data_IF_748482808523
#
_entry.id   IF_748482808523
#
_cell.length_a   1.000
_cell.length_b   1.000
_cell.length_c   1.000
_cell.angle_alpha   90.00
_cell.angle_beta   90.00
_cell.angle_gamma   90.00
#
_symmetry.space_group_name_H-M   'P 1'
#
loop_
_entity.id
_entity.type
_entity.pdbx_description
1 polymer ?
#
# COMPACT_ATOMS: atom_id res chain seq x y z
N UNK A 1 3.32 7.31 -12.12
CA UNK A 1 1.90 7.11 -12.68
C UNK A 1 1.32 7.45 -11.42
N UNK A 2 0.11 8.25 -11.30
CA UNK A 2 -0.74 8.29 -9.53
C UNK A 2 -1.41 6.61 -9.97
N UNK A 3 -1.88 6.29 -8.42
CA UNK A 3 -1.97 4.97 -7.81
C UNK A 3 -3.42 4.58 -8.56
N UNK A 4 -4.23 5.62 -8.49
CA UNK A 4 -5.26 5.18 -9.09
C UNK A 4 -5.40 5.31 -10.63
N UNK A 5 -4.66 5.81 -11.50
CA UNK A 5 -4.93 5.95 -13.06
C UNK A 5 -3.95 4.17 -13.16
N UNK A 6 -2.99 3.46 -12.08
CA UNK A 6 -2.66 2.41 -12.12
C UNK A 6 -3.69 1.30 -12.06
N UNK A 7 -4.19 1.29 -10.90
CA UNK A 7 -5.15 0.28 -10.81
C UNK A 7 -6.32 0.33 -11.29
N UNK A 8 -6.91 1.65 -12.08
CA UNK A 8 -7.51 1.10 -13.12
C UNK A 8 -7.47 0.68 -14.06
N UNK A 9 -6.05 0.77 -14.75
CA UNK A 9 -5.66 -0.26 -15.74
C UNK A 9 -6.00 -1.67 -15.58
N UNK A 10 -5.06 -2.03 -14.03
CA UNK A 10 -4.36 -3.51 -14.17
C UNK A 10 -5.96 -3.87 -13.60
N UNK A 11 -6.53 -3.31 -13.02
CA UNK A 11 -7.65 -4.29 -12.02
C UNK A 11 -8.95 -3.79 -13.40
N UNK A 12 -9.05 -3.11 -14.50
CA UNK A 12 -10.25 -2.71 -15.07
C UNK A 12 -11.53 -2.40 -14.54
N UNK A 13 -11.55 -1.33 -13.82
CA UNK A 13 -11.91 -0.53 -12.64
C UNK A 13 -13.09 0.42 -13.54
N UNK A 14 -13.06 0.37 -14.84
CA UNK A 14 -13.67 1.54 -15.75
C UNK A 14 -14.84 1.39 -15.98
N UNK A 15 -15.66 -0.19 -15.70
CA UNK A 15 -16.79 -0.29 -15.52
C UNK A 15 -18.10 -0.27 -14.31
N UNK A 16 -16.98 0.13 -13.37
CA UNK A 16 -17.44 0.61 -11.52
C UNK A 16 -17.89 1.98 -11.53
N UNK A 17 -19.13 1.98 -10.85
CA UNK A 17 -19.77 3.11 -10.27
C UNK A 17 -18.22 4.18 -9.92
N UNK A 18 -18.26 4.99 -9.59
CA UNK A 18 -17.10 5.49 -8.91
C UNK A 18 -17.15 5.91 -7.69
N UNK A 19 -18.09 5.93 -6.90
CA UNK A 19 -18.23 5.32 -5.32
C UNK A 19 -17.84 3.66 -5.21
N UNK A 20 -18.10 2.89 -5.79
CA UNK A 20 -16.98 1.58 -6.22
C UNK A 20 -15.29 1.81 -6.36
N UNK A 21 -15.42 2.38 -7.29
CA UNK A 21 -14.29 2.59 -7.96
C UNK A 21 -13.18 3.06 -6.14
N UNK A 22 -13.62 4.14 -5.85
CA UNK A 22 -13.38 4.80 -4.44
C UNK A 22 -13.06 4.10 -3.25
N UNK A 23 -13.59 2.87 -3.38
CA UNK A 23 -13.92 2.13 -2.01
C UNK A 23 -12.53 1.19 -2.24
N UNK A 24 -12.68 0.66 -3.62
CA UNK A 24 -11.70 -0.07 -4.17
C UNK A 24 -10.13 0.23 -3.84
N UNK A 25 -10.35 1.70 -4.25
CA UNK A 25 -8.65 1.99 -4.26
C UNK A 25 -7.91 2.64 -2.82
N UNK A 26 -9.24 2.91 -2.02
CA UNK A 26 -9.00 3.31 -0.63
C UNK A 26 -8.33 1.86 -0.11
N UNK A 27 -9.40 0.65 -0.20
CA UNK A 27 -9.05 -0.64 0.31
C UNK A 27 -7.40 -1.14 -0.22
N UNK A 28 -7.24 -0.54 -1.55
CA UNK A 28 -6.02 -0.84 -2.36
C UNK A 28 -4.09 -0.45 -1.31
N UNK A 29 -5.09 0.93 -1.04
CA UNK A 29 -3.87 1.87 -0.67
C UNK A 29 -3.56 1.55 1.41
N UNK A 30 -4.89 1.40 1.92
CA UNK A 30 -4.25 0.51 3.25
C UNK A 30 -3.86 -0.73 3.36
N UNK A 31 -4.35 -1.77 2.43
CA UNK A 31 -3.29 -3.46 2.02
C UNK A 31 -2.09 -2.62 2.10
N UNK A 32 -2.08 -1.77 1.14
CA UNK A 32 -0.11 -1.94 0.78
C UNK A 32 0.41 -1.20 1.77
N UNK A 33 -0.19 -0.36 2.14
CA UNK A 33 0.76 0.78 3.57
C UNK A 33 1.10 -0.76 4.51
N UNK A 34 -0.11 -1.42 5.03
CA UNK A 34 0.11 -2.39 5.80
C UNK A 34 1.19 -3.55 5.82
N UNK A 35 1.02 -4.12 4.33
CA UNK A 35 2.22 -4.56 3.97
C UNK A 35 3.31 -4.52 3.49
N UNK A 36 3.79 -3.58 3.39
CA UNK A 36 4.83 -2.43 3.52
C UNK A 36 5.67 -2.42 4.72
N UNK A 37 4.78 -2.23 5.82
CA UNK A 37 4.84 -2.48 7.23
C UNK A 37 5.26 -3.23 7.94
N UNK A 38 4.86 -4.29 7.67
CA UNK A 38 5.19 -5.72 8.21
C UNK A 38 6.05 -5.92 7.56
N UNK A 39 6.25 -6.10 6.35
CA UNK A 39 7.58 -6.41 5.67
C UNK A 39 8.84 -5.66 6.47
N UNK A 40 8.52 -4.26 6.48
CA UNK A 40 9.94 -3.43 6.68
C UNK A 40 10.35 -3.28 8.60
N UNK A 41 9.11 -4.11 9.24
CA UNK A 41 9.33 -4.34 10.46
C UNK A 41 10.41 -5.05 11.35
N UNK A 42 10.57 -5.78 10.66
CA UNK A 42 11.81 -7.03 10.80
C UNK A 42 13.42 -5.77 10.41
N UNK A 43 13.48 -5.25 9.84
CA UNK A 43 14.43 -4.41 9.88
C UNK A 43 14.63 -3.18 10.15
N UNK A 44 13.94 -3.10 11.51
CA UNK A 44 13.80 -1.68 12.43
C UNK A 44 14.17 -2.61 13.53
N UNK A 45 14.76 -1.14 14.51
CA UNK A 45 15.31 -1.40 15.86
C UNK A 45 14.02 -1.50 16.51
N UNK A 46 14.11 -2.15 17.77
CA UNK A 46 12.87 -1.86 18.88
C UNK A 46 12.54 -0.40 19.22
N UNK A 47 13.52 0.58 19.16
CA UNK A 47 13.09 1.78 19.18
C UNK A 47 12.66 2.52 18.23
N UNK A 48 12.65 1.92 16.71
CA UNK A 48 12.49 2.69 15.30
C UNK A 48 10.76 1.99 15.37
N UNK A 49 10.61 0.92 15.97
CA UNK A 49 9.51 0.23 15.91
C UNK A 49 8.08 0.94 16.76
N UNK A 50 9.13 1.33 18.10
CA UNK A 50 7.99 2.05 18.85
C UNK A 50 7.68 3.74 18.16
N UNK A 51 8.88 3.75 17.50
CA UNK A 51 8.26 5.35 16.89
C UNK A 51 7.65 5.62 15.61
N UNK A 52 7.31 4.22 14.73
CA UNK A 52 6.72 3.72 13.65
C UNK A 52 5.20 3.85 14.44
N UNK A 53 5.39 3.13 14.95
CA UNK A 53 3.42 2.69 16.17
C UNK A 53 3.08 4.23 16.48
N UNK A 54 3.84 5.02 17.12
CA UNK A 54 3.79 6.05 17.51
C UNK A 54 3.07 7.46 16.23
N UNK A 55 3.69 6.88 15.64
CA UNK A 55 3.60 7.92 14.23
C UNK A 55 2.04 7.27 13.37
N UNK A 56 1.80 6.27 13.43
CA UNK A 56 0.51 5.29 12.79
C UNK A 56 -0.51 6.40 12.92
N UNK A 57 -0.93 7.43 14.08
CA UNK A 57 -1.81 7.87 14.12
C UNK A 57 -1.42 9.07 13.36
N UNK A 58 -0.51 9.42 13.08
CA UNK A 58 -0.04 11.27 12.52
C UNK A 58 -0.05 11.27 11.06
N UNK A 59 -0.71 10.24 10.47
CA UNK A 59 -1.30 10.08 8.74
C UNK A 59 0.44 9.27 7.90
N UNK A 60 -0.24 9.16 6.84
CA UNK A 60 0.76 8.71 5.57
C UNK A 60 1.92 9.20 5.71
N UNK A 61 2.11 10.51 5.67
CA UNK A 61 2.80 11.24 5.56
C UNK A 61 4.04 11.11 6.21
N UNK A 62 4.03 10.96 7.46
CA UNK A 62 4.93 10.90 8.76
C UNK A 62 5.45 9.65 8.63
N UNK A 63 4.14 8.82 8.47
CA UNK A 63 4.98 7.30 8.15
C UNK A 63 5.75 7.12 7.19
N UNK A 64 5.18 7.65 5.77
CA UNK A 64 6.63 7.37 4.61
C UNK A 64 7.32 8.19 4.71
N UNK A 65 7.71 9.23 5.40
CA UNK A 65 8.46 10.30 5.51
C UNK A 65 10.05 9.71 6.61
N UNK A 66 9.48 8.91 7.93
CA UNK A 66 9.96 8.11 8.71
C UNK A 66 10.70 6.39 7.83
N UNK A 67 9.63 5.80 7.13
CA UNK A 67 10.42 5.09 6.26
C UNK A 67 11.34 4.81 5.54
N UNK A 68 11.39 6.51 4.38
CA UNK A 68 12.06 6.90 3.68
C UNK A 68 13.71 7.15 4.42
N UNK A 69 13.59 7.56 5.60
CA UNK A 69 14.48 8.07 6.28
C UNK A 69 15.71 6.58 6.48
N UNK A 70 14.51 5.52 7.03
CA UNK A 70 15.36 4.28 8.00
C UNK A 70 15.31 3.34 7.11
N UNK A 71 14.32 3.23 5.91
CA UNK A 71 14.73 2.13 4.82
C UNK A 71 15.58 2.37 4.10
N UNK A 72 16.47 1.92 3.68
CA UNK A 72 17.27 2.30 2.41
C UNK A 72 16.58 1.55 0.87
N UNK A 73 15.90 0.44 1.17
CA UNK A 73 15.64 -0.30 0.10
C UNK A 73 13.76 -0.10 -0.15
N UNK A 74 13.65 1.14 0.50
CA UNK A 74 11.96 1.48 0.54
C UNK A 74 11.35 1.09 -0.63
N UNK A 75 11.78 1.77 -1.95
CA UNK A 75 11.38 1.59 -3.10
C UNK A 75 11.52 0.55 -3.83
N UNK A 76 12.07 -0.13 -3.76
CA UNK A 76 12.23 -2.04 -4.14
C UNK A 76 11.36 -2.55 -3.34
N UNK A 77 11.09 -2.44 -2.02
CA UNK A 77 9.82 -2.81 -1.10
C UNK A 77 8.38 -2.89 -1.33
N UNK A 78 8.05 -1.28 -1.69
CA UNK A 78 7.47 -0.87 -2.20
C UNK A 78 6.60 -1.68 -3.69
N UNK A 79 7.50 -1.62 -4.66
CA UNK A 79 6.84 -1.88 -6.09
C UNK A 79 7.47 -3.55 -6.19
N UNK A 80 7.23 -4.36 -5.08
CA UNK A 80 7.20 -5.92 -5.15
C UNK A 80 6.40 -5.82 -4.17
N UNK A 81 5.93 -5.20 -3.25
CA UNK A 81 4.60 -5.20 -2.62
C UNK A 81 3.05 -5.14 -3.23
N UNK A 82 3.53 -3.68 -3.88
CA UNK A 82 2.54 -3.36 -5.18
C UNK A 82 2.41 -4.58 -6.12
N UNK A 83 2.88 -5.34 -6.97
CA UNK A 83 3.24 -5.96 -7.83
C UNK A 83 2.13 -7.53 -7.43
N UNK A 84 2.49 -7.83 -5.91
CA UNK A 84 1.92 -9.11 -5.18
C UNK A 84 0.96 -8.38 -4.85
N UNK A 85 0.35 -7.26 -4.30
CA UNK A 85 -1.16 -6.93 -4.18
C UNK A 85 -2.16 -7.00 -5.15
N UNK A 86 -1.50 -6.61 -6.17
CA UNK A 86 -1.72 -6.11 -7.63
C UNK A 86 -2.39 -7.63 -7.84
N UNK A 87 -1.53 -8.45 -8.21
CA UNK A 87 -2.15 -9.64 -8.18
C UNK A 87 -3.28 -10.47 -7.59
N UNK A 88 -2.81 -10.44 -6.43
CA UNK A 88 -4.43 -10.50 -5.41
C UNK A 88 -5.50 -10.34 -5.20
N UNK A 89 -5.60 -8.86 -5.66
CA UNK A 89 -6.70 -7.77 -6.29
C UNK A 89 -7.26 -8.68 -7.81
N UNK A 90 -6.76 -8.91 -8.27
CA UNK A 90 -6.52 -9.01 -9.96
C UNK A 90 -7.54 -10.29 -9.97
N UNK A 91 -7.08 -11.59 -8.74
CA UNK A 91 -7.63 -12.74 -8.74
C UNK A 91 -8.87 -12.49 -7.69
N UNK A 92 -9.28 -11.68 -7.05
CA UNK A 92 -10.52 -11.10 -5.97
C UNK A 92 -11.72 -11.00 -7.13
N UNK A 93 -11.08 -10.11 -7.58
CA UNK A 93 -12.18 -9.28 -9.21
C UNK A 93 -12.63 -10.25 -10.07
N UNK A 94 -11.59 -11.00 -10.31
CA UNK A 94 -12.11 -12.41 -11.50
C UNK A 94 -13.44 -13.02 -10.74
N UNK A 95 -13.20 -13.34 -9.61
CA UNK A 95 -14.28 -13.96 -8.55
C UNK A 95 -15.51 -13.55 -8.42
N UNK A 96 -15.57 -11.86 -8.29
CA UNK A 96 -17.07 -11.35 -7.52
C UNK A 96 -17.33 -11.11 -9.24
N UNK A 97 -16.80 -11.07 -10.21
CA UNK A 97 -17.09 -10.49 -11.56
C UNK A 97 -18.02 -12.05 -12.49
#
# INVERSE_FOLDING_TARGET
MDLTQLLNKELGLENLSQEEKEKIIARFGESLLKRIILRIYQFLSEQDRKDLEAFQNGGEEKINKFLTEKVSDLEKIREEELKLLLNDFKEFIKEIA
#
